data_IF_369591650804
#
_entry.id   IF_369591650804
#
_cell.length_a   1.000
_cell.length_b   1.000
_cell.length_c   1.000
_cell.angle_alpha   90.00
_cell.angle_beta   90.00
_cell.angle_gamma   90.00
#
_symmetry.space_group_name_H-M   'P 1'
#
loop_
_entity.id
_entity.type
_entity.pdbx_description
1 polymer ?
#
# COMPACT_ATOMS: atom_id res chain seq x y z
N UNK A 1 -7.11 -4.17 -25.67
CA UNK A 1 -8.47 -3.79 -25.80
C UNK A 1 -8.34 -3.22 -27.45
N UNK A 2 -9.73 -3.33 -27.87
CA UNK A 2 -9.76 -2.56 -29.18
C UNK A 2 -10.20 -1.08 -28.76
N UNK A 3 -9.74 -0.05 -29.61
CA UNK A 3 -10.03 1.47 -30.08
C UNK A 3 -11.36 1.34 -29.04
N UNK A 4 -12.77 0.68 -29.98
CA UNK A 4 -14.10 0.91 -29.76
C UNK A 4 -14.00 0.64 -28.32
N UNK A 5 -13.91 -0.02 -27.66
CA UNK A 5 -13.78 -0.51 -26.01
C UNK A 5 -12.98 0.35 -25.42
N UNK A 6 -11.99 1.10 -25.85
CA UNK A 6 -11.59 2.47 -25.17
C UNK A 6 -12.64 3.36 -25.21
N UNK A 7 -12.66 3.68 -26.47
CA UNK A 7 -13.79 5.28 -26.55
C UNK A 7 -15.05 4.93 -25.88
N UNK A 8 -15.87 3.77 -26.07
CA UNK A 8 -16.54 3.73 -25.29
C UNK A 8 -16.82 3.67 -23.69
N UNK A 9 -15.94 3.42 -22.83
CA UNK A 9 -15.07 3.35 -21.60
C UNK A 9 -15.15 4.86 -21.61
N UNK A 10 -14.17 5.54 -22.05
CA UNK A 10 -14.45 7.11 -21.85
C UNK A 10 -14.96 8.00 -21.85
N UNK A 11 -16.15 7.79 -23.13
CA UNK A 11 -17.39 7.99 -23.12
C UNK A 11 -18.38 7.84 -21.33
N UNK A 12 -18.46 6.69 -21.02
CA UNK A 12 -19.10 6.41 -19.96
C UNK A 12 -18.53 6.61 -18.44
N UNK A 13 -17.32 7.02 -18.74
CA UNK A 13 -16.28 6.99 -17.21
C UNK A 13 -16.17 8.67 -17.08
N UNK A 14 -16.82 9.43 -18.37
CA UNK A 14 -16.62 10.80 -17.63
C UNK A 14 -15.19 11.58 -18.31
N UNK A 15 -14.77 10.99 -19.31
CA UNK A 15 -13.23 11.17 -19.85
C UNK A 15 -12.25 10.92 -19.61
N UNK A 16 -12.40 9.96 -18.05
CA UNK A 16 -11.17 8.87 -17.46
C UNK A 16 -10.18 8.64 -18.45
N UNK A 17 -9.40 8.47 -18.67
CA UNK A 17 -8.27 7.69 -19.56
C UNK A 17 -8.22 6.03 -18.72
N UNK A 18 -8.03 4.78 -19.07
CA UNK A 18 -8.59 4.03 -18.72
C UNK A 18 -6.83 3.75 -17.69
N UNK A 19 -5.66 4.09 -18.34
CA UNK A 19 -4.54 4.21 -17.87
C UNK A 19 -4.38 4.88 -16.50
N UNK A 20 -5.15 5.92 -16.15
CA UNK A 20 -4.91 6.56 -15.29
C UNK A 20 -5.87 5.92 -13.90
N UNK A 21 -6.41 4.94 -13.96
CA UNK A 21 -6.77 4.01 -13.04
C UNK A 21 -5.66 3.04 -12.32
N UNK A 22 -5.03 2.64 -12.95
CA UNK A 22 -3.62 2.01 -12.36
C UNK A 22 -2.53 2.68 -11.35
N UNK A 23 -2.12 3.71 -11.60
CA UNK A 23 -1.41 4.36 -10.33
C UNK A 23 -2.69 4.76 -9.32
N UNK A 24 -3.54 5.52 -9.31
CA UNK A 24 -5.01 5.11 -8.38
C UNK A 24 -4.58 4.61 -7.68
N UNK A 25 -5.13 2.76 -8.12
CA UNK A 25 -5.41 1.58 -7.31
C UNK A 25 -3.72 1.32 -6.23
N UNK A 26 -2.78 1.54 -7.36
CA UNK A 26 -0.99 1.28 -6.88
C UNK A 26 -1.31 2.77 -5.37
N UNK A 27 -1.85 3.56 -5.24
CA UNK A 27 -1.61 4.97 -4.72
C UNK A 27 -2.01 4.54 -3.00
N UNK A 28 -3.75 3.86 -3.50
CA UNK A 28 -4.50 3.45 -2.43
C UNK A 28 -3.82 2.29 -2.02
N UNK A 29 -3.44 1.47 -2.82
CA UNK A 29 -2.34 -0.37 -2.09
C UNK A 29 -1.35 0.70 -0.71
N UNK A 30 -0.76 1.71 -1.76
CA UNK A 30 0.50 2.48 -0.65
C UNK A 30 -0.02 3.21 0.66
N UNK A 31 -1.02 3.77 0.02
CA UNK A 31 -1.76 4.15 1.34
C UNK A 31 -2.66 3.02 2.52
N UNK A 32 -3.07 2.44 2.25
CA UNK A 32 -3.43 1.56 3.06
C UNK A 32 -2.41 0.72 3.82
N UNK A 33 -1.34 0.27 3.01
CA UNK A 33 0.03 -0.45 3.83
C UNK A 33 0.71 0.68 4.71
N UNK A 34 0.13 2.18 4.31
CA UNK A 34 1.11 2.88 5.23
C UNK A 34 0.53 3.20 6.44
N UNK A 35 -0.73 3.05 6.22
CA UNK A 35 -1.92 3.33 7.65
C UNK A 35 -1.72 1.57 8.55
N UNK A 36 -1.40 0.89 7.44
CA UNK A 36 -1.38 -0.97 8.59
C UNK A 36 -0.51 -0.63 9.10
N UNK A 37 0.69 -0.06 8.73
CA UNK A 37 2.25 -0.14 9.03
C UNK A 37 2.58 0.98 10.41
N UNK A 38 1.54 1.93 10.39
CA UNK A 38 1.47 2.67 11.39
C UNK A 38 0.70 2.28 13.04
N UNK A 39 -0.75 1.90 12.31
CA UNK A 39 -0.96 1.03 13.61
C UNK A 39 -0.40 -0.59 13.97
N UNK A 40 0.37 -1.22 13.22
CA UNK A 40 1.24 -2.55 13.45
C UNK A 40 2.11 -2.05 14.31
N UNK A 41 2.75 -0.93 13.98
CA UNK A 41 3.95 -0.21 15.22
C UNK A 41 3.44 0.07 16.55
N UNK A 42 1.84 0.72 16.36
CA UNK A 42 1.46 0.92 17.67
C UNK A 42 1.39 -0.12 18.85
N UNK A 43 0.23 -0.95 18.10
CA UNK A 43 0.56 -2.12 18.50
C UNK A 43 1.80 -3.24 19.40
N UNK A 44 2.56 -3.35 18.33
CA UNK A 44 3.68 -3.78 19.00
C UNK A 44 4.25 -2.65 19.81
N UNK A 45 4.80 -1.70 19.91
CA UNK A 45 5.02 -0.67 20.91
C UNK A 45 4.39 -0.62 22.12
N UNK A 46 3.15 -0.84 21.80
CA UNK A 46 2.55 -0.98 23.25
C UNK A 46 2.32 -2.71 23.64
N UNK A 47 2.65 -3.71 23.34
CA UNK A 47 3.05 -4.76 23.47
C UNK A 47 4.69 -5.49 24.37
N UNK A 48 5.39 -4.32 23.94
CA UNK A 48 6.84 -4.11 24.25
C UNK A 48 6.76 -3.31 25.70
N UNK A 49 5.82 -1.95 25.40
CA UNK A 49 5.71 -1.07 26.90
C UNK A 49 5.11 -2.12 28.01
N UNK A 50 4.43 -3.25 27.45
CA UNK A 50 3.76 -4.09 28.81
C UNK A 50 4.76 -5.33 29.10
N UNK A 51 5.72 -5.44 28.31
CA UNK A 51 6.69 -6.12 28.73
C UNK A 51 6.30 -7.88 28.42
N UNK A 52 5.78 -7.92 27.13
CA UNK A 52 4.41 -9.03 26.78
C UNK A 52 5.25 -9.46 25.29
N UNK A 53 6.74 -8.87 25.29
CA UNK A 53 7.11 -9.26 23.73
C UNK A 53 8.59 -8.97 24.08
N UNK A 54 9.43 -9.75 23.59
CA UNK A 54 10.54 -9.54 23.27
C UNK A 54 11.44 -7.85 22.21
N UNK A 55 12.56 -7.28 22.60
CA UNK A 55 12.77 -6.45 21.70
C UNK A 55 13.01 -6.85 19.73
N UNK A 56 13.78 -8.05 20.16
CA UNK A 56 13.96 -8.63 18.89
C UNK A 56 12.87 -9.10 17.88
N UNK A 57 11.30 -9.28 18.60
CA UNK A 57 9.97 -9.10 17.62
C UNK A 57 10.00 -8.12 17.67
N UNK A 58 9.79 -7.07 17.72
CA UNK A 58 9.70 -5.30 17.74
C UNK A 58 10.79 -5.25 16.20
N UNK A 59 12.18 -5.81 16.79
CA UNK A 59 12.59 -5.17 15.20
C UNK A 59 12.52 -5.85 13.71
N UNK A 60 12.37 -7.12 14.57
CA UNK A 60 11.87 -7.69 13.46
C UNK A 60 10.40 -7.73 12.28
N UNK A 61 9.47 -7.33 13.08
CA UNK A 61 8.08 -6.87 12.52
C UNK A 61 9.04 -5.09 11.99
N UNK A 62 9.22 -4.12 12.59
CA UNK A 62 9.90 -3.50 11.93
C UNK A 62 10.14 -3.04 10.66
N UNK A 63 11.27 -4.41 10.32
CA UNK A 63 12.46 -4.27 9.37
C UNK A 63 11.31 -5.29 8.40
N UNK A 64 10.48 -6.28 8.65
CA UNK A 64 9.49 -6.65 7.19
C UNK A 64 8.53 -5.97 7.04
N UNK A 65 7.68 -4.78 7.80
CA UNK A 65 6.71 -3.62 7.26
C UNK A 65 7.50 -2.27 6.68
N UNK A 66 9.13 -2.29 6.77
CA UNK A 66 9.93 -1.68 6.06
C UNK A 66 10.15 -2.09 4.98
N UNK A 67 10.40 -3.27 4.76
CA UNK A 67 10.78 -3.98 3.62
C UNK A 67 9.45 -4.42 2.55
N UNK A 68 8.40 -4.25 3.05
CA UNK A 68 7.16 -4.05 2.21
C UNK A 68 6.92 -3.21 1.79
N UNK A 69 6.98 -1.79 2.56
CA UNK A 69 6.79 -0.59 1.81
C UNK A 69 7.48 -0.27 0.52
N UNK A 70 8.95 -0.62 0.97
CA UNK A 70 9.83 -0.55 -0.23
C UNK A 70 9.58 -0.86 -1.37
N UNK A 71 9.85 -2.04 -1.09
CA UNK A 71 9.53 -3.12 -2.45
C UNK A 71 7.64 -2.61 -3.00
N UNK A 72 6.79 -2.37 -2.22
CA UNK A 72 5.70 -2.00 -2.86
C UNK A 72 6.02 -0.27 -3.75
N UNK A 73 6.59 0.65 -3.05
CA UNK A 73 6.83 1.60 -3.55
C UNK A 73 7.67 1.68 -4.75
N UNK A 74 8.71 0.58 -5.05
CA UNK A 74 9.20 0.16 -6.24
C UNK A 74 8.83 -0.58 -6.86
N UNK A 75 8.00 -1.25 -6.45
CA UNK A 75 6.70 -2.04 -7.72
C UNK A 75 5.64 -1.17 -8.14
N UNK A 76 5.11 -0.60 -7.87
CA UNK A 76 3.72 0.40 -7.84
C UNK A 76 4.06 1.98 -8.46
N UNK A 77 5.08 2.53 -7.91
CA UNK A 77 5.68 3.68 -8.28
C UNK A 77 6.38 3.88 -9.43
N UNK A 78 6.82 3.16 -10.26
CA UNK A 78 7.42 2.91 -11.13
C UNK A 78 6.68 2.71 -12.39
#
# INVERSE_FOLDING_TARGET
MSEAQINAFNIASGNVAPTSLHPLFAGVLIALLLLWSGWGLLHVYQGYASERITEQSLIRFVIRTVLLIVISLFLFAQ
#
